data_IF_268542974589
#
_entry.id   IF_268542974589
#
_cell.length_a   1.000
_cell.length_b   1.000
_cell.length_c   1.000
_cell.angle_alpha   90.00
_cell.angle_beta   90.00
_cell.angle_gamma   90.00
#
_symmetry.space_group_name_H-M   'P 1'
#
loop_
_entity.id
_entity.type
_entity.pdbx_description
1 polymer ?
#
# COMPACT_ATOMS: atom_id res chain seq x y z
N UNK A 1 3.35 -7.21 16.16
CA UNK A 1 2.36 -6.24 16.42
C UNK A 1 2.28 -5.74 17.80
N UNK A 2 2.24 -5.17 18.52
CA UNK A 2 2.75 -4.57 19.59
C UNK A 2 1.83 -3.71 19.83
N UNK A 3 1.21 -3.21 21.21
CA UNK A 3 -0.23 -2.14 21.49
C UNK A 3 0.62 -2.30 22.65
N UNK A 4 0.30 -0.56 23.28
CA UNK A 4 0.57 0.21 24.46
C UNK A 4 -0.53 1.13 23.91
N UNK A 5 -1.35 0.97 25.33
CA UNK A 5 -2.25 1.95 25.65
C UNK A 5 -3.17 2.57 24.28
N UNK A 6 -2.96 3.67 23.77
CA UNK A 6 -3.44 3.66 22.38
C UNK A 6 -2.80 3.82 21.25
N UNK A 7 -1.63 3.69 21.66
CA UNK A 7 -0.72 3.24 19.99
C UNK A 7 -0.80 1.89 19.49
N UNK A 8 -0.56 1.74 18.40
CA UNK A 8 -0.37 0.15 18.02
C UNK A 8 0.68 0.52 16.81
N UNK A 9 1.29 -1.06 16.77
CA UNK A 9 2.64 -0.70 15.93
C UNK A 9 2.55 -2.27 15.30
N UNK A 10 2.86 -2.33 14.33
CA UNK A 10 2.88 -3.25 13.29
C UNK A 10 3.80 -3.27 12.40
N UNK A 11 4.66 -4.47 12.20
CA UNK A 11 5.91 -4.87 11.13
C UNK A 11 5.51 -5.85 11.14
N UNK A 12 5.93 -5.89 9.58
CA UNK A 12 5.40 -7.59 8.63
C UNK A 12 6.83 -7.37 7.67
N UNK A 13 7.30 -8.50 7.42
CA UNK A 13 7.99 -8.79 6.41
C UNK A 13 7.30 -10.27 5.99
N UNK A 14 7.68 -9.48 4.08
CA UNK A 14 7.08 -10.77 3.31
C UNK A 14 8.69 -11.13 2.26
N UNK A 15 8.84 -12.41 1.67
CA UNK A 15 9.15 -12.65 0.52
C UNK A 15 8.51 -13.25 -0.23
N UNK A 16 9.37 -13.34 -1.18
CA UNK A 16 8.51 -14.55 -2.46
C UNK A 16 9.39 -14.79 -3.54
N UNK A 17 9.53 -15.66 -4.26
CA UNK A 17 10.64 -15.97 -5.56
C UNK A 17 9.30 -16.83 -6.26
N UNK A 18 8.54 -16.40 -7.15
CA UNK A 18 7.53 -17.10 -8.23
C UNK A 18 8.38 -17.13 -9.50
N UNK A 19 8.13 -18.46 -9.84
CA UNK A 19 9.05 -19.20 -10.62
C UNK A 19 7.80 -19.33 -12.20
N UNK A 20 7.74 -18.26 -13.08
CA UNK A 20 6.62 -18.04 -14.08
C UNK A 20 6.72 -19.10 -15.01
N UNK A 21 6.18 -19.78 -15.89
CA UNK A 21 6.21 -20.77 -17.11
C UNK A 21 5.52 -19.69 -17.55
N UNK A 22 5.99 -19.32 -18.69
CA UNK A 22 5.75 -18.26 -19.56
C UNK A 22 6.12 -18.71 -21.07
N UNK A 23 5.40 -17.67 -22.00
CA UNK A 23 5.40 -18.12 -23.42
C UNK A 23 7.03 -18.19 -24.03
N UNK A 24 7.30 -18.32 -25.01
CA UNK A 24 9.13 -18.49 -25.64
C UNK A 24 8.98 -16.31 -25.88
N UNK A 25 10.00 -15.88 -25.42
CA UNK A 25 10.37 -14.47 -25.75
C UNK A 25 9.96 -13.69 -24.57
N UNK A 26 8.78 -14.39 -23.38
CA UNK A 26 8.52 -13.70 -22.46
C UNK A 26 9.92 -13.65 -21.40
N UNK A 27 9.83 -12.04 -20.41
CA UNK A 27 10.48 -12.05 -19.14
C UNK A 27 10.46 -12.72 -18.10
N UNK A 28 10.39 -13.74 -17.86
CA UNK A 28 10.49 -14.53 -16.60
C UNK A 28 10.98 -13.68 -15.61
N UNK A 29 11.65 -12.30 -15.33
CA UNK A 29 11.75 -11.54 -14.38
C UNK A 29 10.48 -10.51 -13.84
N UNK A 30 9.41 -11.23 -14.43
CA UNK A 30 8.09 -10.22 -14.60
C UNK A 30 7.12 -11.84 -14.36
N UNK A 31 6.06 -11.04 -13.59
CA UNK A 31 4.62 -11.82 -13.44
C UNK A 31 3.25 -11.35 -13.55
N UNK A 32 2.65 -11.17 -14.50
CA UNK A 32 0.97 -10.98 -15.21
C UNK A 32 -0.04 -11.17 -13.68
N UNK A 33 -0.73 -10.20 -12.77
CA UNK A 33 -1.74 -10.08 -11.91
C UNK A 33 -2.55 -9.33 -12.86
N UNK A 34 -3.73 -9.63 -12.04
CA UNK A 34 -5.35 -9.07 -12.56
C UNK A 34 -5.75 -8.46 -10.92
N UNK A 35 -5.90 -6.96 -11.29
CA UNK A 35 -6.95 -6.65 -9.93
C UNK A 35 -7.70 -5.32 -10.79
N UNK A 36 -9.14 -5.42 -10.11
CA UNK A 36 -9.89 -4.36 -10.61
C UNK A 36 -10.45 -4.29 -12.33
N UNK A 37 -10.52 -5.58 -13.06
CA UNK A 37 -10.53 -5.67 -14.35
C UNK A 37 -9.32 -5.53 -15.11
N UNK A 38 -8.10 -4.79 -14.64
CA UNK A 38 -6.97 -4.79 -15.11
C UNK A 38 -5.99 -5.81 -15.24
N UNK A 39 -4.85 -5.90 -16.05
CA UNK A 39 -4.11 -6.34 -15.81
C UNK A 39 -2.54 -5.80 -15.63
N UNK A 40 -1.91 -6.38 -14.33
CA UNK A 40 -0.38 -5.55 -14.58
C UNK A 40 0.73 -6.59 -14.00
N UNK A 41 1.76 -6.23 -14.21
CA UNK A 41 2.89 -6.85 -13.90
C UNK A 41 3.80 -6.81 -12.44
N UNK A 42 3.92 -7.75 -11.99
CA UNK A 42 4.85 -7.29 -10.78
C UNK A 42 6.30 -8.45 -11.34
N UNK A 43 7.21 -8.05 -10.26
CA UNK A 43 8.71 -8.49 -10.25
C UNK A 43 7.95 -9.85 -9.93
N UNK A 44 9.03 -10.77 -10.16
CA UNK A 44 8.86 -12.29 -9.85
C UNK A 44 9.74 -12.83 -8.53
N UNK A 45 10.27 -11.57 -8.22
CA UNK A 45 11.22 -12.05 -6.80
C UNK A 45 11.32 -10.64 -6.23
N UNK A 46 10.81 -10.48 -4.76
CA UNK A 46 11.08 -9.11 -3.82
C UNK A 46 11.12 -9.90 -2.72
N UNK A 47 11.70 -8.63 -1.69
CA UNK A 47 10.85 -8.65 -0.16
C UNK A 47 10.12 -6.92 -0.03
N UNK A 48 9.15 -7.70 1.17
CA UNK A 48 8.43 -6.35 1.08
C UNK A 48 8.75 -6.08 2.60
N UNK A 49 8.78 -5.08 3.12
CA UNK A 49 8.84 -4.26 4.24
C UNK A 49 7.56 -3.48 4.48
N UNK A 50 7.11 -3.75 5.65
CA UNK A 50 5.58 -3.19 5.88
C UNK A 50 5.97 -1.92 7.54
N UNK A 51 5.94 -1.48 7.89
CA UNK A 51 5.62 -0.62 9.01
C UNK A 51 4.59 -0.19 9.42
N UNK A 52 3.24 -0.12 10.10
CA UNK A 52 2.12 0.84 10.23
C UNK A 52 2.32 1.19 11.56
N UNK A 53 1.90 2.43 12.15
CA UNK A 53 2.00 2.88 13.33
C UNK A 53 0.62 4.00 13.17
N UNK A 54 -0.15 3.48 14.58
CA UNK A 54 -1.36 4.20 14.67
C UNK A 54 -1.60 4.40 15.97
N UNK A 55 -2.24 5.59 16.17
CA UNK A 55 -2.76 6.09 17.91
C UNK A 55 -3.93 6.65 17.70
N UNK A 56 -5.22 5.69 18.22
CA UNK A 56 -6.73 5.72 18.20
C UNK A 56 -6.53 6.26 19.45
N UNK A 57 -7.45 7.72 19.18
CA UNK A 57 -8.08 8.73 20.51
C UNK A 57 -9.78 8.56 20.96
N UNK A 58 -10.32 8.01 21.90
CA UNK A 58 -11.52 8.07 21.83
C UNK A 58 -12.02 10.07 22.01
N UNK A 59 -12.95 10.03 21.54
CA UNK A 59 -13.85 11.17 21.52
C UNK A 59 -14.50 11.41 22.26
N UNK A 60 -15.57 10.11 21.89
CA UNK A 60 -17.01 10.05 22.67
C UNK A 60 -17.96 11.45 22.71
N UNK A 61 -17.98 11.75 21.90
CA UNK A 61 -18.77 13.57 21.91
C UNK A 61 -19.69 13.53 20.41
N UNK A 62 -20.58 14.15 21.13
CA UNK A 62 -21.87 14.24 20.09
C UNK A 62 -22.42 12.59 18.98
N UNK A 63 -21.46 12.86 17.84
CA UNK A 63 -21.79 11.58 17.04
C UNK A 63 -20.20 10.76 16.81
N UNK A 64 -19.38 11.47 17.42
CA UNK A 64 -18.04 11.02 17.00
C UNK A 64 -17.64 10.39 17.74
N UNK A 65 -17.40 8.87 17.49
CA UNK A 65 -16.98 7.68 18.47
C UNK A 65 -15.33 8.09 18.97
N UNK A 66 -14.82 8.07 17.87
CA UNK A 66 -12.74 8.08 17.65
C UNK A 66 -12.62 8.81 16.58
N UNK A 67 -11.06 8.75 16.68
CA UNK A 67 -10.50 9.40 15.83
C UNK A 67 -8.99 8.06 15.63
N UNK A 68 -8.89 7.75 14.37
CA UNK A 68 -7.57 7.08 14.40
C UNK A 68 -6.71 7.76 13.75
N UNK A 69 -5.48 7.97 14.08
CA UNK A 69 -4.16 9.28 13.56
C UNK A 69 -3.27 7.42 12.88
N UNK A 70 -2.88 7.69 11.66
CA UNK A 70 -2.15 6.83 11.22
C UNK A 70 -1.11 6.91 10.08
N UNK A 71 0.28 6.24 10.42
CA UNK A 71 1.18 6.00 9.29
C UNK A 71 1.41 5.01 8.65
N UNK A 72 1.54 4.56 7.66
CA UNK A 72 1.40 3.26 6.74
C UNK A 72 2.71 3.37 5.94
N UNK A 73 4.16 2.63 6.27
CA UNK A 73 5.48 2.68 5.25
C UNK A 73 5.08 1.25 4.71
N UNK A 74 5.58 1.52 3.32
CA UNK A 74 5.47 -0.14 2.33
C UNK A 74 7.01 -0.15 1.95
N UNK A 75 7.86 -0.94 1.66
CA UNK A 75 9.09 -1.29 0.46
C UNK A 75 8.90 -1.86 -0.07
N UNK A 76 8.68 -2.22 -1.50
CA UNK A 76 8.84 -3.25 -2.16
C UNK A 76 10.51 -3.54 -2.82
N UNK A 77 11.32 -4.23 -2.24
CA UNK A 77 12.94 -4.42 -2.49
C UNK A 77 12.68 -5.31 -3.55
N UNK A 78 13.12 -4.79 -5.16
CA UNK A 78 12.87 -5.90 -6.00
C UNK A 78 14.04 -6.21 -6.22
N UNK A 79 14.53 -7.92 -6.02
CA UNK A 79 15.85 -8.12 -6.32
C UNK A 79 15.97 -9.16 -7.15
N UNK A 80 16.09 -7.77 -8.31
CA UNK A 80 16.24 -7.77 -9.69
C UNK A 80 17.36 -6.69 -10.43
N UNK A 81 18.35 -7.12 -10.16
CA UNK A 81 19.10 -5.70 -11.57
C UNK A 81 18.42 -5.26 -12.41
N UNK A 82 18.71 -4.09 -12.67
CA UNK A 82 17.88 -2.84 -13.38
C UNK A 82 16.70 -2.82 -12.97
N UNK A 83 16.59 -3.26 -12.04
CA UNK A 83 14.58 -2.76 -11.45
C UNK A 83 14.43 -1.98 -10.49
N UNK A 84 13.88 -0.81 -10.94
CA UNK A 84 13.65 -0.46 -9.38
C UNK A 84 12.55 -0.16 -8.64
N UNK A 85 13.14 -0.11 -7.13
CA UNK A 85 12.06 -0.51 -6.12
C UNK A 85 10.72 0.60 -5.93
N UNK A 86 10.06 -0.37 -5.56
CA UNK A 86 8.59 0.53 -5.32
C UNK A 86 8.43 1.08 -3.65
N UNK A 87 8.02 2.13 -3.28
CA UNK A 87 8.24 2.63 -2.21
C UNK A 87 6.51 3.24 -2.06
N UNK A 88 5.92 3.63 -1.00
CA UNK A 88 4.59 4.41 -0.48
C UNK A 88 4.62 4.30 0.73
N UNK A 89 3.93 5.73 1.31
CA UNK A 89 3.88 6.13 2.44
C UNK A 89 2.68 6.64 2.39
N UNK A 90 1.61 6.22 3.87
CA UNK A 90 0.23 6.58 3.68
C UNK A 90 -0.13 7.08 4.75
N UNK A 91 -0.37 8.54 5.12
CA UNK A 91 -0.62 9.37 6.27
C UNK A 91 -1.91 9.75 6.47
N UNK A 92 -2.60 9.18 7.41
CA UNK A 92 -4.21 9.11 7.51
C UNK A 92 -5.05 9.52 8.60
N UNK A 93 -5.87 9.78 8.62
CA UNK A 93 -6.65 9.17 9.61
C UNK A 93 -8.29 9.06 9.56
N UNK A 94 -9.02 7.94 10.35
CA UNK A 94 -9.96 7.22 10.20
C UNK A 94 -10.93 7.93 11.42
N UNK A 95 -12.10 8.12 10.88
CA UNK A 95 -13.19 8.42 11.74
C UNK A 95 -14.07 7.48 12.22
N UNK A 96 -14.83 7.53 12.93
CA UNK A 96 -15.74 6.15 13.95
C UNK A 96 -17.13 7.30 14.09
N UNK A 97 -18.34 7.29 13.62
CA UNK A 97 -19.24 7.91 13.99
C UNK A 97 -20.97 6.94 14.29
N UNK A 98 -20.75 6.06 15.03
CA UNK A 98 -21.73 5.33 15.43
C UNK A 98 -21.73 3.80 13.70
N UNK A 99 -22.65 4.04 12.80
CA UNK A 99 -22.23 3.05 11.99
C UNK A 99 -21.39 3.77 10.37
N UNK A 100 -21.34 4.87 10.80
CA UNK A 100 -20.49 5.27 9.56
C UNK A 100 -18.72 5.70 9.60
N UNK A 101 -18.09 4.81 8.98
CA UNK A 101 -16.72 5.19 8.88
C UNK A 101 -15.97 5.70 8.00
N UNK A 102 -15.31 6.37 8.07
CA UNK A 102 -14.42 7.42 7.13
C UNK A 102 -13.11 6.93 6.94
N UNK A 103 -12.40 7.44 6.63
CA UNK A 103 -10.75 7.90 5.76
C UNK A 103 -10.66 9.14 4.81
N UNK A 104 -9.34 9.30 5.70
CA UNK A 104 -8.85 10.33 5.03
C UNK A 104 -7.66 10.11 4.95
N UNK A 105 -6.66 9.97 3.92
CA UNK A 105 -5.59 9.66 3.11
C UNK A 105 -4.69 10.88 2.41
N UNK A 106 -3.74 10.54 2.82
CA UNK A 106 -2.36 11.13 1.69
C UNK A 106 -1.40 10.30 1.68
N UNK A 107 -1.64 9.70 0.03
CA UNK A 107 -0.12 8.84 -0.15
C UNK A 107 0.64 9.55 -0.61
N UNK A 108 1.96 9.00 -0.45
CA UNK A 108 2.88 9.52 -1.20
C UNK A 108 3.90 8.09 -1.93
N UNK A 109 4.47 8.12 -2.92
CA UNK A 109 4.86 6.97 -3.47
C UNK A 109 5.80 6.79 -4.89
N UNK A 110 6.57 6.28 -5.03
CA UNK A 110 7.30 6.03 -6.49
C UNK A 110 7.05 4.73 -6.96
N UNK A 111 7.20 4.41 -8.58
CA UNK A 111 6.80 3.39 -8.89
C UNK A 111 5.62 2.58 -7.94
N UNK A 112 4.53 2.86 -8.13
CA UNK A 112 3.23 2.29 -7.36
C UNK A 112 2.37 2.67 -8.20
N UNK A 113 1.53 1.01 -8.90
CA UNK A 113 0.77 1.07 -10.05
C UNK A 113 -0.75 2.53 -9.13
N UNK A 114 -1.24 2.07 -8.18
CA UNK A 114 -2.05 3.32 -7.80
C UNK A 114 -1.89 4.75 -7.68
N UNK A 115 -0.93 5.16 -7.41
CA UNK A 115 -0.14 6.48 -7.23
C UNK A 115 0.37 6.73 -8.44
N UNK A 116 1.10 6.18 -9.58
CA UNK A 116 1.70 7.27 -10.75
C UNK A 116 0.78 6.55 -11.86
N UNK A 117 1.43 7.25 -13.01
CA UNK A 117 0.52 7.10 -14.42
C UNK A 117 1.17 5.62 -14.90
N UNK A 118 2.10 5.07 -13.97
CA UNK A 118 2.72 3.65 -15.01
C UNK A 118 1.90 2.54 -13.90
N UNK A 119 1.02 2.19 -14.70
CA UNK A 119 0.01 1.10 -13.88
C UNK A 119 0.91 -0.40 -14.41
N UNK A 120 0.95 -0.48 -15.31
CA UNK A 120 1.71 -2.00 -15.74
C UNK A 120 3.11 -2.12 -15.32
N UNK A 121 3.82 -1.20 -15.33
CA UNK A 121 5.09 -1.44 -15.11
C UNK A 121 5.99 -0.83 -13.48
N UNK A 122 5.02 -0.54 -12.97
CA UNK A 122 5.17 -0.19 -11.38
C UNK A 122 5.91 -1.19 -10.71
N UNK A 123 5.19 -2.16 -10.39
CA UNK A 123 5.65 -3.03 -9.40
C UNK A 123 5.97 -4.37 -10.21
N UNK A 124 6.49 -4.16 -11.53
CA UNK A 124 7.90 -4.88 -12.40
C UNK A 124 8.93 -3.95 -12.10
N UNK A 125 9.12 -3.19 -13.28
CA UNK A 125 10.46 -2.80 -13.88
C UNK A 125 11.01 -1.53 -12.54
N UNK A 126 9.64 -0.64 -12.05
CA UNK A 126 9.89 0.36 -11.88
C UNK A 126 10.32 1.57 -12.60
N UNK A 127 9.35 1.84 -14.35
CA UNK A 127 10.27 2.98 -14.75
C UNK A 127 9.81 4.09 -14.69
N UNK A 128 9.19 4.23 -13.59
CA UNK A 128 8.93 5.84 -12.93
C UNK A 128 9.44 6.45 -12.65
N UNK A 129 10.59 6.95 -11.81
CA UNK A 129 10.98 7.22 -10.86
C UNK A 129 11.46 8.64 -10.00
N UNK A 130 9.68 8.93 -10.55
CA UNK A 130 9.48 10.44 -10.12
C UNK A 130 8.26 9.48 -8.78
N UNK A 131 7.97 10.87 -7.86
CA UNK A 131 7.51 10.71 -6.49
C UNK A 131 5.55 11.55 -7.20
N UNK A 132 5.00 10.51 -6.71
CA UNK A 132 3.69 10.40 -6.80
C UNK A 132 2.95 10.85 -5.66
N UNK A 133 1.49 11.70 -5.87
CA UNK A 133 0.67 11.67 -4.14
C UNK A 133 -0.57 11.73 -4.43
N UNK A 134 -1.22 11.48 -4.14
CA UNK A 134 -2.89 10.79 -3.99
C UNK A 134 -3.53 11.21 -2.92
N UNK A 135 -4.68 11.86 -3.09
CA UNK A 135 -5.44 12.38 -1.43
C UNK A 135 -6.62 11.74 -2.09
N UNK A 136 -7.35 10.97 -0.95
CA UNK A 136 -8.58 9.92 -0.52
C UNK A 136 -9.43 10.64 0.19
N UNK A 137 -10.60 10.25 0.09
CA UNK A 137 -11.64 10.15 0.87
C UNK A 137 -12.37 9.13 1.22
N UNK A 138 -12.66 8.36 1.86
CA UNK A 138 -13.89 7.17 1.87
C UNK A 138 -14.90 7.13 2.77
N UNK A 139 -16.25 6.90 2.25
CA UNK A 139 -17.11 6.89 3.41
C UNK A 139 -17.45 5.61 3.52
N UNK A 140 -17.54 4.89 4.40
CA UNK A 140 -18.34 3.87 4.52
C UNK A 140 -19.87 3.79 5.18
N UNK A 141 -21.21 2.96 5.34
CA UNK A 141 -21.97 2.98 6.19
C UNK A 141 -22.22 1.25 6.14
N UNK A 142 -22.25 1.10 7.41
CA UNK A 142 -22.39 -0.19 8.23
C UNK A 142 -23.81 -0.12 8.23
N UNK A 143 -24.60 -1.81 7.86
CA UNK A 143 -26.07 -2.15 8.45
C UNK A 143 -25.88 -2.62 9.73
#
# INVERSE_FOLDING_TARGET
VVDYQRWNLKIQYTSYNLKPVQAPGEDRRMVTMAAYGSSYRIVSRADIYTVSLSCRIPVNKLFLDSICLYNDFSLLDKRTAGFNDSLENVTGCSLTMGKVFSYIDYAVGRNHAWLGDVWDEAFARGTEDNWNVKFNINIGYYF
#
